data_IF_579272030494
#
_entry.id   IF_579272030494
#
_cell.length_a   1.000
_cell.length_b   1.000
_cell.length_c   1.000
_cell.angle_alpha   90.00
_cell.angle_beta   90.00
_cell.angle_gamma   90.00
#
_symmetry.space_group_name_H-M   'P 1'
#
loop_
_entity.id
_entity.type
_entity.pdbx_description
1 polymer ?
#
# COMPACT_ATOMS: atom_id res chain seq x y z
N UNK A 1 -37.38 2.53 -1.87
CA UNK A 1 -37.35 2.89 -2.77
C UNK A 1 -35.84 2.67 -3.04
N UNK A 2 -35.79 1.73 -4.07
CA UNK A 2 -34.43 0.97 -4.53
C UNK A 2 -34.06 1.71 -5.67
N UNK A 3 -33.45 2.98 -6.05
CA UNK A 3 -33.15 3.23 -7.50
C UNK A 3 -32.15 2.17 -8.19
N UNK A 4 -32.96 1.94 -9.28
CA UNK A 4 -32.48 1.16 -10.55
C UNK A 4 -31.63 1.58 -11.35
N UNK A 5 -30.08 1.14 -11.61
CA UNK A 5 -29.61 1.82 -12.12
C UNK A 5 -29.45 0.91 -13.54
N UNK A 6 -31.08 1.32 -14.37
CA UNK A 6 -31.17 0.21 -15.40
C UNK A 6 -31.22 1.44 -16.25
N UNK A 7 -30.08 1.23 -17.23
CA UNK A 7 -30.46 2.12 -18.96
C UNK A 7 -31.36 2.00 -19.65
N UNK A 8 -32.51 3.15 -19.42
CA UNK A 8 -33.87 3.09 -20.60
C UNK A 8 -33.93 2.51 -21.81
N UNK A 9 -34.73 1.28 -21.53
CA UNK A 9 -34.78 1.13 -23.03
C UNK A 9 -33.71 -0.54 -23.39
N UNK A 10 -32.77 -0.68 -22.06
CA UNK A 10 -31.69 -2.06 -22.03
C UNK A 10 -32.10 -2.37 -20.97
N UNK A 11 -32.24 -4.23 -21.19
CA UNK A 11 -31.69 -4.99 -20.16
C UNK A 11 -30.03 -4.79 -19.32
N UNK A 12 -29.56 -3.69 -19.78
CA UNK A 12 -28.21 -3.09 -19.22
C UNK A 12 -28.34 -2.46 -18.00
N UNK A 13 -27.41 -2.88 -16.48
CA UNK A 13 -27.54 -1.87 -15.58
C UNK A 13 -26.38 -1.61 -15.13
N UNK A 14 -26.48 -0.15 -15.26
CA UNK A 14 -25.17 0.82 -14.86
C UNK A 14 -24.39 0.36 -13.53
N UNK A 15 -23.34 -0.73 -13.24
CA UNK A 15 -23.07 -1.26 -12.26
C UNK A 15 -22.09 0.46 -11.99
N UNK A 16 -22.39 1.20 -10.87
CA UNK A 16 -21.11 2.09 -10.58
C UNK A 16 -19.86 1.40 -10.71
N UNK A 17 -18.71 2.30 -11.46
CA UNK A 17 -17.45 2.04 -11.55
C UNK A 17 -17.05 2.02 -10.54
N UNK A 18 -15.85 0.64 -9.85
CA UNK A 18 -15.31 1.09 -8.75
C UNK A 18 -14.29 1.99 -8.90
N UNK A 19 -14.02 2.72 -8.06
CA UNK A 19 -12.19 3.35 -8.08
C UNK A 19 -11.41 2.75 -8.00
N UNK A 20 -10.20 3.61 -8.62
CA UNK A 20 -8.95 2.62 -8.77
C UNK A 20 -8.48 2.46 -7.93
N UNK A 21 -8.57 3.05 -6.58
CA UNK A 21 -8.41 2.75 -5.20
C UNK A 21 -8.76 0.86 -4.74
N UNK A 22 -10.52 1.25 -4.77
CA UNK A 22 -11.13 0.27 -4.43
C UNK A 22 -10.89 -1.25 -5.33
N UNK A 23 -10.59 -1.24 -7.17
CA UNK A 23 -10.33 -2.06 -8.01
C UNK A 23 -8.61 -2.51 -7.69
N UNK A 24 -7.79 -1.59 -7.40
CA UNK A 24 -6.82 -2.32 -6.89
C UNK A 24 -6.80 -3.05 -5.41
N UNK A 25 -6.90 -2.94 -4.32
CA UNK A 25 -7.55 -3.71 -3.30
C UNK A 25 -7.81 -5.05 -3.48
N UNK A 26 -9.56 -4.57 -4.32
CA UNK A 26 -9.73 -6.36 -4.98
C UNK A 26 -9.04 -6.94 -5.62
N UNK A 27 -8.57 -6.50 -6.60
CA UNK A 27 -7.10 -7.21 -7.43
C UNK A 27 -5.91 -8.12 -6.61
N UNK A 28 -5.99 -7.88 -5.39
CA UNK A 28 -5.21 -8.21 -4.75
C UNK A 28 -5.91 -9.25 -3.72
N UNK A 29 -6.77 -9.07 -2.99
CA UNK A 29 -7.62 -9.51 -1.63
C UNK A 29 -8.28 -10.54 -2.81
N UNK A 30 -8.80 -11.08 -3.62
CA UNK A 30 -9.32 -11.97 -4.36
C UNK A 30 -8.54 -13.48 -4.71
N UNK A 31 -7.52 -13.19 -5.49
CA UNK A 31 -7.11 -14.31 -5.59
C UNK A 31 -6.23 -14.87 -3.91
N UNK A 32 -6.01 -13.79 -2.92
CA UNK A 32 -5.66 -14.61 -1.56
C UNK A 32 -7.09 -15.32 -0.81
N UNK A 33 -8.30 -14.89 -1.52
CA UNK A 33 -9.47 -15.16 -0.76
C UNK A 33 -9.92 -16.20 -1.16
N UNK A 34 -9.20 -16.48 -2.87
CA UNK A 34 -9.60 -17.99 -3.12
C UNK A 34 -8.55 -19.46 -3.04
N UNK A 35 -7.33 -18.58 -2.31
CA UNK A 35 -6.24 -19.44 -2.02
C UNK A 35 -6.65 -20.24 -0.82
N UNK A 36 -7.23 -19.22 0.68
CA UNK A 36 -7.71 -19.50 2.02
C UNK A 36 -8.87 -20.42 1.99
N UNK A 37 -9.39 -20.24 0.59
CA UNK A 37 -10.70 -20.60 1.12
C UNK A 37 -10.95 -22.13 0.74
N UNK A 38 -9.34 -22.62 -0.13
CA UNK A 38 -9.45 -24.34 -0.23
C UNK A 38 -9.49 -25.22 0.95
N UNK A 39 -8.93 -24.54 1.99
CA UNK A 39 -8.82 -25.10 3.43
C UNK A 39 -10.24 -24.50 4.36
N UNK A 40 -11.01 -25.41 4.63
CA UNK A 40 -12.58 -25.07 5.53
C UNK A 40 -11.90 -24.40 7.00
N UNK A 41 -10.64 -24.93 7.19
CA UNK A 41 -10.40 -24.30 8.61
C UNK A 41 -9.75 -22.66 8.94
N UNK A 42 -9.33 -22.41 8.12
CA UNK A 42 -9.42 -20.55 7.98
C UNK A 42 -10.93 -20.11 8.02
N UNK A 43 -12.06 -20.63 7.60
CA UNK A 43 -13.15 -20.13 7.71
C UNK A 43 -13.03 -18.63 7.25
N UNK A 44 -12.71 -18.60 6.09
CA UNK A 44 -12.23 -17.45 5.07
C UNK A 44 -13.66 -16.67 4.48
N UNK A 45 -13.47 -15.61 4.74
CA UNK A 45 -15.07 -14.66 4.76
C UNK A 45 -14.74 -13.47 3.79
N UNK A 46 -15.08 -13.33 2.47
CA UNK A 46 -14.82 -11.72 1.98
C UNK A 46 -16.50 -11.13 1.97
N UNK A 47 -16.27 -9.80 2.48
CA UNK A 47 -17.73 -8.63 2.76
C UNK A 47 -17.69 -7.58 2.29
N UNK A 48 -18.14 -7.15 1.47
CA UNK A 48 -17.46 -5.58 0.65
C UNK A 48 -16.52 -5.47 0.91
N UNK A 49 -15.65 -6.43 0.13
CA UNK A 49 -13.96 -6.25 -0.12
C UNK A 49 -12.93 -6.27 0.79
N UNK A 50 -13.33 -6.78 2.15
CA UNK A 50 -13.01 -6.93 3.37
C UNK A 50 -12.71 -8.06 3.59
N UNK A 51 -11.49 -8.85 3.51
CA UNK A 51 -11.34 -9.96 3.80
C UNK A 51 -11.07 -10.62 5.00
N UNK A 52 -11.82 -11.49 6.09
CA UNK A 52 -11.43 -12.25 7.02
C UNK A 52 -11.22 -13.71 6.89
N UNK A 53 -10.32 -13.68 7.45
CA UNK A 53 -9.49 -15.15 8.34
C UNK A 53 -10.09 -15.68 9.68
N UNK A 54 -10.28 -16.82 10.08
CA UNK A 54 -11.18 -17.56 11.49
C UNK A 54 -11.33 -16.14 12.15
N UNK A 55 -12.08 -15.20 11.32
CA UNK A 55 -12.90 -14.26 12.24
C UNK A 55 -12.40 -12.77 12.21
N UNK A 56 -10.75 -13.11 11.98
CA UNK A 56 -10.29 -11.91 11.90
C UNK A 56 -9.66 -10.79 10.61
N UNK A 57 -9.61 -9.78 10.43
CA UNK A 57 -9.90 -8.40 9.07
C UNK A 57 -8.23 -8.83 9.07
N UNK A 58 -8.27 -8.89 8.01
CA UNK A 58 -6.98 -8.80 7.16
C UNK A 58 -6.69 -7.08 6.97
N UNK A 59 -6.65 -6.59 7.63
CA UNK A 59 -6.22 -4.79 7.64
C UNK A 59 -5.41 -4.67 6.57
N UNK A 60 -4.19 -5.31 6.15
CA UNK A 60 -3.32 -4.82 5.02
C UNK A 60 -4.44 -4.47 3.72
N UNK A 61 -5.27 -5.36 3.10
CA UNK A 61 -6.44 -5.39 2.58
C UNK A 61 -7.27 -4.30 2.58
N UNK A 62 -6.80 -3.46 3.99
CA UNK A 62 -7.99 -2.03 3.97
C UNK A 62 -6.63 -0.83 4.19
N UNK A 63 -7.84 0.18 3.41
CA UNK A 63 -6.76 1.52 3.37
C UNK A 63 -6.27 1.86 4.68
N UNK A 64 -5.38 2.24 4.95
CA UNK A 64 -4.37 2.70 6.08
C UNK A 64 -5.54 3.74 6.70
N UNK A 65 -5.73 4.24 7.89
CA UNK A 65 -6.48 4.91 8.91
C UNK A 65 -5.08 5.19 9.61
N UNK A 66 -4.59 6.28 9.10
CA UNK A 66 -3.41 7.11 9.97
C UNK A 66 -3.74 8.25 10.35
N UNK A 67 -3.55 8.79 11.94
CA UNK A 67 -4.04 9.91 12.32
C UNK A 67 -3.46 10.94 11.86
N UNK A 68 -4.04 11.83 11.76
CA UNK A 68 -3.77 13.22 11.94
C UNK A 68 -2.24 13.76 12.70
N UNK A 69 -1.24 13.75 11.51
CA UNK A 69 -0.07 14.10 12.08
C UNK A 69 0.27 15.68 13.19
N UNK A 70 0.59 15.14 14.36
CA UNK A 70 0.27 15.82 15.37
C UNK A 70 1.87 15.99 16.19
N UNK A 71 2.45 17.14 16.60
CA UNK A 71 3.93 17.17 17.27
C UNK A 71 5.34 16.89 16.43
N UNK A 72 6.06 17.95 16.86
CA UNK A 72 6.72 18.32 16.07
C UNK A 72 8.39 17.25 16.58
N UNK A 73 7.74 15.57 16.29
CA UNK A 73 9.40 15.27 16.94
C UNK A 73 10.30 14.77 16.49
N UNK A 74 11.28 15.99 16.81
CA UNK A 74 12.50 16.14 15.81
C UNK A 74 13.27 15.18 15.58
N UNK A 75 13.01 13.65 16.77
CA UNK A 75 13.91 12.62 16.45
C UNK A 75 13.47 11.26 15.39
N UNK A 76 12.83 11.56 14.67
CA UNK A 76 12.03 11.34 13.11
C UNK A 76 12.86 11.45 12.32
N UNK A 77 14.36 10.13 11.92
CA UNK A 77 14.81 11.18 10.57
C UNK A 77 14.93 10.25 9.31
N UNK A 78 14.73 10.55 8.49
CA UNK A 78 14.34 9.75 6.89
C UNK A 78 15.96 9.56 6.38
N UNK A 79 15.89 8.45 6.19
CA UNK A 79 17.27 7.89 5.31
C UNK A 79 17.01 7.78 3.63
N UNK A 80 17.49 8.70 3.49
CA UNK A 80 17.86 8.10 1.71
C UNK A 80 18.21 6.62 1.23
N UNK A 81 17.94 5.88 0.79
CA UNK A 81 18.39 4.62 0.31
C UNK A 81 18.33 4.33 -1.25
N UNK A 82 18.94 3.87 -2.07
CA UNK A 82 19.09 3.72 -3.24
C UNK A 82 18.10 4.11 -4.43
N UNK A 83 18.92 4.54 -5.84
CA UNK A 83 17.81 5.26 -6.77
C UNK A 83 18.20 4.07 -7.85
N UNK A 84 16.84 3.58 -8.41
CA UNK A 84 16.57 2.76 -9.71
C UNK A 84 16.03 3.47 -10.62
N UNK A 85 16.45 3.38 -11.74
CA UNK A 85 16.09 3.36 -13.31
C UNK A 85 15.85 2.32 -13.65
N UNK A 86 13.72 2.39 -14.29
CA UNK A 86 13.34 1.10 -14.91
C UNK A 86 12.67 1.89 -15.97
N UNK A 87 12.55 1.62 -17.13
CA UNK A 87 11.43 1.98 -18.44
C UNK A 87 11.02 3.06 -18.09
N UNK A 88 11.87 4.49 -18.22
CA UNK A 88 11.45 5.51 -18.65
C UNK A 88 10.95 5.68 -16.73
N UNK A 89 11.10 5.22 -15.97
CA UNK A 89 10.88 5.48 -14.67
C UNK A 89 11.97 5.47 -13.82
N UNK A 90 11.86 6.56 -12.42
CA UNK A 90 13.22 6.77 -11.43
C UNK A 90 12.41 6.54 -10.52
N UNK A 91 13.11 5.86 -9.61
CA UNK A 91 12.20 5.17 -8.05
C UNK A 91 13.72 6.01 -7.36
N UNK A 92 12.84 6.39 -6.20
CA UNK A 92 13.72 6.97 -5.08
C UNK A 92 13.20 6.36 -3.92
N UNK A 93 14.21 5.02 -2.93
CA UNK A 93 13.99 4.86 -1.79
C UNK A 93 13.92 5.51 -0.56
N UNK A 94 13.44 5.25 0.26
CA UNK A 94 13.43 6.44 1.40
C UNK A 94 12.99 5.56 2.97
N UNK A 95 13.72 5.18 4.14
CA UNK A 95 13.45 4.68 4.93
C UNK A 95 13.14 5.76 6.46
N UNK A 96 12.47 5.31 7.31
CA UNK A 96 12.49 5.71 8.79
C UNK A 96 12.13 4.54 9.74
N UNK A 97 12.92 4.96 10.93
CA UNK A 97 12.16 3.85 12.06
C UNK A 97 10.97 4.82 12.87
N UNK A 98 9.89 3.69 12.97
CA UNK A 98 8.74 4.31 13.57
C UNK A 98 8.61 3.46 14.69
N UNK A 99 7.31 3.84 15.49
CA UNK A 99 7.09 3.03 16.66
C UNK A 99 5.84 3.00 16.93
N UNK A 100 5.15 3.70 16.22
CA UNK A 100 3.49 3.96 16.33
C UNK A 100 3.14 5.00 14.35
N UNK A 101 1.67 4.68 14.53
CA UNK A 101 0.53 5.00 13.32
C UNK A 101 0.73 6.37 13.11
N UNK A 102 1.38 6.61 14.61
CA UNK A 102 1.38 8.80 14.53
C UNK A 102 2.88 8.89 13.87
N UNK A 103 3.78 7.90 14.18
CA UNK A 103 5.05 8.50 13.67
C UNK A 103 5.05 8.18 11.99
N UNK A 104 4.39 6.81 11.56
CA UNK A 104 4.23 6.90 10.63
C UNK A 104 3.76 8.41 9.28
N UNK A 105 2.89 8.62 10.26
CA UNK A 105 1.94 10.03 9.93
C UNK A 105 2.70 11.18 9.89
N UNK A 106 3.90 11.64 10.94
CA UNK A 106 4.78 12.35 10.68
C UNK A 106 5.52 12.38 9.44
N UNK A 107 6.19 10.62 9.55
CA UNK A 107 7.27 10.46 8.46
C UNK A 107 6.51 11.15 6.48
N UNK A 108 5.48 10.65 6.60
CA UNK A 108 4.24 11.37 5.77
C UNK A 108 4.30 12.88 5.43
N UNK A 109 4.11 13.21 6.84
CA UNK A 109 4.00 14.69 6.45
C UNK A 109 5.63 15.01 5.90
N UNK A 110 6.79 14.79 6.94
CA UNK A 110 7.67 15.20 6.61
C UNK A 110 8.26 14.76 4.94
N UNK A 111 7.99 13.96 4.59
CA UNK A 111 7.97 13.59 3.17
C UNK A 111 7.47 14.89 1.78
N UNK A 112 6.16 15.46 2.33
CA UNK A 112 5.60 16.32 1.81
C UNK A 112 6.29 17.97 1.99
N UNK A 113 7.10 18.07 2.77
CA UNK A 113 7.80 19.03 2.61
C UNK A 113 9.19 18.69 2.14
N UNK A 114 9.69 17.10 1.63
CA UNK A 114 10.97 17.48 1.17
C UNK A 114 10.73 17.43 0.04
N UNK A 115 11.44 18.17 -1.45
CA UNK A 115 11.39 18.67 -2.51
C UNK A 115 11.23 17.46 -3.77
N UNK A 116 11.68 16.21 -3.12
CA UNK A 116 12.41 15.15 -3.91
C UNK A 116 10.82 14.60 -3.99
N UNK A 117 10.19 14.10 -2.53
CA UNK A 117 9.56 13.68 -2.28
C UNK A 117 8.22 14.39 -2.71
N UNK A 118 7.75 15.64 -2.90
CA UNK A 118 6.79 16.22 -2.68
C UNK A 118 6.48 16.46 -4.73
N UNK A 119 7.44 16.53 -5.23
CA UNK A 119 7.50 16.37 -6.62
C UNK A 119 7.29 15.38 -7.45
N UNK A 120 7.37 14.26 -6.92
CA UNK A 120 7.31 12.54 -7.43
C UNK A 120 5.79 12.28 -7.88
N UNK A 121 5.80 11.69 -8.73
CA UNK A 121 4.04 11.12 -9.17
C UNK A 121 3.73 10.65 -8.66
N UNK A 122 4.32 9.76 -7.85
CA UNK A 122 3.90 8.73 -7.10
C UNK A 122 4.64 8.88 -5.74
N UNK A 123 4.00 8.84 -4.40
CA UNK A 123 4.36 8.62 -3.16
C UNK A 123 4.27 7.45 -2.69
N UNK A 124 4.71 6.21 -2.92
CA UNK A 124 4.27 5.16 -2.53
C UNK A 124 5.19 4.53 -1.01
N UNK A 125 4.21 3.89 -0.34
CA UNK A 125 4.44 3.49 0.97
C UNK A 125 4.22 2.28 1.84
N UNK A 126 5.15 1.36 2.43
CA UNK A 126 4.81 0.56 3.12
C UNK A 126 5.14 0.67 4.85
N UNK A 127 4.50 0.27 5.86
CA UNK A 127 5.12 0.08 7.36
C UNK A 127 4.84 -0.94 7.74
N UNK A 128 5.41 -1.40 8.94
CA UNK A 128 5.41 -2.56 9.90
C UNK A 128 5.72 -2.23 11.07
N UNK A 129 4.96 -2.42 11.81
CA UNK A 129 4.90 -1.82 13.94
C UNK A 129 4.95 -3.08 14.73
N UNK A 130 5.58 -3.53 15.11
CA UNK A 130 6.02 -4.60 16.42
C UNK A 130 5.03 -3.96 17.72
N UNK A 131 4.98 -4.69 18.30
CA UNK A 131 4.96 -4.52 19.59
C UNK A 131 6.92 -5.12 20.66
N UNK A 132 6.75 -4.70 21.95
CA UNK A 132 8.08 -5.30 22.77
C UNK A 132 8.29 -6.59 22.83
N UNK A 133 7.42 -7.85 22.56
CA UNK A 133 6.76 -8.99 21.82
C UNK A 133 7.76 -9.42 20.81
N UNK A 134 8.00 -8.95 19.85
CA UNK A 134 7.84 -9.06 18.27
C UNK A 134 6.66 -9.10 17.56
N UNK A 135 5.70 -8.92 18.15
CA UNK A 135 4.35 -9.63 17.54
C UNK A 135 4.13 -8.04 16.72
N UNK A 136 3.37 -8.48 15.30
CA UNK A 136 3.04 -7.46 14.55
C UNK A 136 1.42 -6.92 15.12
N UNK A 137 1.79 -5.71 15.76
CA UNK A 137 1.01 -4.43 16.34
C UNK A 137 -0.24 -4.39 14.99
N UNK A 138 0.66 -3.60 13.89
CA UNK A 138 -0.10 -3.02 12.55
C UNK A 138 1.04 -2.83 11.67
N UNK A 139 0.54 -3.39 10.20
CA UNK A 139 1.23 -3.10 8.89
C UNK A 139 0.21 -2.79 7.83
N UNK A 140 0.25 -1.53 6.84
CA UNK A 140 -0.35 -1.52 5.72
C UNK A 140 0.40 -0.74 5.07
N UNK A 141 0.13 -0.70 3.67
CA UNK A 141 0.48 -0.15 2.40
C UNK A 141 -0.35 0.83 1.74
N UNK A 142 0.15 2.11 0.87
CA UNK A 142 -0.44 2.74 -0.31
C UNK A 142 0.20 2.56 -1.23
N UNK A 143 -0.02 2.32 -2.36
CA UNK A 143 0.31 2.30 -3.53
C UNK A 143 0.29 3.81 -4.40
N UNK A 144 -0.35 5.02 -3.49
CA UNK A 144 -0.95 6.30 -4.40
C UNK A 144 -1.08 5.83 -6.26
N UNK A 145 -2.07 4.94 -6.03
CA UNK A 145 -2.48 4.75 -7.74
C UNK A 145 -1.44 3.80 -8.62
N UNK A 146 -0.29 3.63 -7.74
CA UNK A 146 0.87 2.81 -8.74
C UNK A 146 0.69 1.01 -8.64
N UNK A 147 -0.76 0.59 -9.03
CA UNK A 147 -0.65 -0.71 -9.29
C UNK A 147 -0.03 -1.87 -8.39
N UNK A 148 -0.25 -1.68 -7.25
CA UNK A 148 0.29 -2.27 -6.17
C UNK A 148 1.48 -2.23 -5.73
N UNK A 149 2.17 -1.52 -5.78
CA UNK A 149 3.52 -1.31 -5.86
C UNK A 149 3.87 -1.30 -4.58
N UNK A 150 2.83 -0.55 -3.57
CA UNK A 150 2.81 -0.61 -1.85
C UNK A 150 2.72 -2.27 -1.75
N UNK A 151 2.14 -3.28 -1.66
CA UNK A 151 1.57 -4.53 -1.44
C UNK A 151 3.16 -5.09 -1.82
N UNK A 152 3.52 -4.93 -2.96
CA UNK A 152 5.07 -5.07 -3.04
C UNK A 152 5.80 -5.14 -2.21
N UNK A 153 6.02 -3.94 -1.97
CA UNK A 153 6.92 -3.02 -0.87
C UNK A 153 6.39 -3.93 0.26
N UNK A 154 5.20 -3.99 0.98
CA UNK A 154 4.71 -4.56 2.38
C UNK A 154 5.59 -6.20 2.09
N UNK A 155 5.29 -6.52 1.34
CA UNK A 155 5.68 -8.60 1.01
C UNK A 155 7.06 -8.00 1.30
N UNK A 156 7.98 -7.80 0.33
CA UNK A 156 9.08 -7.57 0.60
C UNK A 156 9.88 -7.56 2.18
N UNK A 157 9.14 -6.14 3.11
CA UNK A 157 9.68 -5.87 4.04
C UNK A 157 9.08 -7.36 5.62
N UNK A 158 7.85 -8.00 4.83
CA UNK A 158 7.65 -9.23 5.31
C UNK A 158 8.58 -10.38 5.30
N UNK A 159 9.32 -10.61 4.01
CA UNK A 159 10.03 -11.56 4.18
C UNK A 159 11.59 -11.31 4.61
N UNK A 160 11.71 -9.68 4.25
CA UNK A 160 13.15 -9.63 5.35
C UNK A 160 12.78 -9.45 6.60
N UNK A 161 11.72 -9.73 7.58
CA UNK A 161 11.34 -9.65 9.11
C UNK A 161 11.37 -8.39 9.28
N UNK A 162 11.55 -7.06 8.44
CA UNK A 162 11.79 -5.55 8.77
C UNK A 162 10.53 -5.05 9.78
N UNK A 163 10.49 -4.76 10.93
CA UNK A 163 9.63 -3.82 11.17
C UNK A 163 9.90 -3.00 12.69
N UNK A 164 8.93 -2.10 12.53
CA UNK A 164 9.59 -1.00 12.98
C UNK A 164 9.90 0.05 12.48
N UNK A 165 9.07 -0.28 11.23
CA UNK A 165 10.11 0.64 9.49
C UNK A 165 8.80 1.27 8.71
N UNK A 166 9.14 2.52 8.25
CA UNK A 166 8.18 3.12 7.28
C UNK A 166 9.24 3.04 6.19
N UNK A 167 9.19 2.40 4.79
CA UNK A 167 9.47 2.87 3.66
C UNK A 167 8.57 3.51 3.09
N UNK A 168 9.46 4.54 2.08
CA UNK A 168 8.55 5.40 1.50
C UNK A 168 9.63 5.13 0.07
N UNK A 169 8.81 5.01 -1.39
CA UNK A 169 9.07 5.37 -2.72
C UNK A 169 8.68 6.45 -3.48
N UNK A 170 9.12 7.36 -4.10
CA UNK A 170 9.00 8.25 -4.48
C UNK A 170 9.25 7.57 -5.91
N UNK A 171 8.32 7.66 -7.02
CA UNK A 171 8.29 7.55 -8.64
C UNK A 171 8.28 8.75 -9.49
N UNK A 172 9.22 8.93 -10.24
CA UNK A 172 9.36 9.69 -11.28
C UNK A 172 8.85 9.50 -12.40
N UNK A 173 8.06 9.84 -12.96
CA UNK A 173 7.79 9.17 -14.69
C UNK A 173 8.32 9.92 -15.48
N UNK A 174 9.31 9.99 -16.31
CA UNK A 174 9.96 10.61 -17.31
C UNK A 174 8.97 10.47 -18.81
N UNK A 175 8.74 11.60 -19.65
CA UNK A 175 8.03 11.73 -20.41
C UNK A 175 8.43 10.10 -21.83
N UNK A 176 7.39 9.56 -22.10
CA UNK A 176 7.65 8.77 -22.74
C UNK A 176 8.04 7.24 -21.76
N UNK A 177 7.84 7.24 -20.45
CA UNK A 177 7.78 6.11 -19.51
C UNK A 177 6.41 4.95 -19.63
N UNK A 178 7.17 3.36 -19.64
CA UNK A 178 6.09 2.70 -20.06
C UNK A 178 5.60 2.46 -18.81
N UNK A 179 4.32 1.38 -18.96
CA UNK A 179 3.77 1.11 -17.95
C UNK A 179 4.08 -0.37 -17.13
N UNK A 180 4.99 -0.16 -16.47
CA UNK A 180 5.96 -1.64 -15.61
C UNK A 180 5.09 -2.76 -15.49
N UNK A 181 4.02 -2.53 -14.89
CA UNK A 181 3.07 -3.71 -14.03
C UNK A 181 3.53 -4.11 -12.79
N UNK A 182 3.07 -5.18 -12.23
CA UNK A 182 2.82 -5.61 -11.13
C UNK A 182 4.11 -6.02 -11.29
N UNK A 183 4.62 -6.84 -12.53
CA UNK A 183 5.58 -8.11 -12.05
C UNK A 183 7.21 -7.13 -12.12
N UNK A 184 7.50 -6.09 -12.52
CA UNK A 184 9.02 -5.83 -12.99
C UNK A 184 9.23 -4.98 -11.61
N UNK A 185 8.61 -4.15 -10.53
CA UNK A 185 9.24 -3.66 -9.58
C UNK A 185 9.88 -4.61 -8.62
N UNK A 186 10.19 -5.16 -8.86
CA UNK A 186 10.76 -6.78 -7.39
C UNK A 186 12.37 -6.01 -7.40
N UNK A 187 12.83 -5.51 -8.29
CA UNK A 187 14.69 -5.19 -8.27
C UNK A 187 14.64 -3.90 -8.34
N UNK A 188 13.74 -3.08 -7.93
CA UNK A 188 14.13 -1.91 -7.43
C UNK A 188 14.49 -2.16 -5.87
N UNK A 189 14.31 -2.75 -5.30
CA UNK A 189 13.70 -3.06 -3.39
C UNK A 189 15.40 -3.70 -2.68
N UNK A 190 15.71 -4.32 -3.67
CA UNK A 190 16.83 -4.91 -3.30
C UNK A 190 18.34 -4.59 -2.66
N UNK A 191 17.92 -2.93 -2.61
CA UNK A 191 18.77 -2.05 -2.14
C UNK A 191 18.63 -1.31 -1.08
N UNK A 192 16.97 -1.35 0.24
CA UNK A 192 16.26 -0.21 1.00
C UNK A 192 16.77 -1.23 2.10
#
# INVERSE_FOLDING_TARGET
MRRTNRLRYTRHFITKQLTAKQRERKQFVLPMYRDLKVNPDNRTKLVDDELFVKGKLQTKYVMPKLPTAQGTDTSIKLVTGDTVTDSGSIFHGYAARVKSTQDVSKVLDMAKHNPTLAAADHLIYAFRIGDSDGNIKTENFHSDGDYGVGLKLLEHMQSEHTVNRVFIVARVCTPGYRHIGNRRMLSCYQGL
#
